data_IF_533144634769
#
_entry.id   IF_533144634769
#
_cell.length_a   1.000
_cell.length_b   1.000
_cell.length_c   1.000
_cell.angle_alpha   90.00
_cell.angle_beta   90.00
_cell.angle_gamma   90.00
#
_symmetry.space_group_name_H-M   'P 1'
#
loop_
_entity.id
_entity.type
_entity.pdbx_description
1 polymer ?
#
# COMPACT_ATOMS: atom_id res chain seq x y z
N UNK A 1 -52.16 -4.29 48.68
CA UNK A 1 -52.81 -3.74 47.80
C UNK A 1 -52.27 -2.71 47.43
N UNK A 2 -51.74 -3.10 45.47
CA UNK A 2 -50.75 -2.06 44.88
C UNK A 2 -51.73 -1.52 44.14
N UNK A 3 -51.30 -0.02 44.14
CA UNK A 3 -52.21 1.07 43.41
C UNK A 3 -51.46 0.43 41.64
N UNK A 4 -52.51 0.06 40.75
CA UNK A 4 -51.90 0.09 39.44
C UNK A 4 -52.22 1.53 38.48
N UNK A 5 -51.37 2.70 38.32
CA UNK A 5 -51.36 4.01 37.70
C UNK A 5 -51.06 2.89 35.78
N UNK A 6 -52.43 3.57 35.05
CA UNK A 6 -52.04 2.74 33.61
C UNK A 6 -51.63 3.96 33.08
N UNK A 7 -50.64 3.34 32.05
CA UNK A 7 -51.08 3.38 30.47
C UNK A 7 -50.36 4.86 30.00
N UNK A 8 -49.65 5.45 29.21
CA UNK A 8 -49.17 5.89 28.42
C UNK A 8 -48.23 5.43 27.60
N UNK A 9 -48.85 5.47 26.02
CA UNK A 9 -48.50 5.19 25.18
C UNK A 9 -47.11 6.36 23.95
N UNK A 10 -46.28 5.61 24.19
CA UNK A 10 -45.03 6.45 23.68
C UNK A 10 -44.53 5.78 22.35
N UNK A 11 -44.93 6.38 21.34
CA UNK A 11 -44.97 6.55 19.82
C UNK A 11 -43.16 6.05 19.48
N UNK A 12 -42.49 5.19 19.29
CA UNK A 12 -41.59 4.58 18.36
C UNK A 12 -41.13 5.70 17.25
N UNK A 13 -40.34 6.39 16.96
CA UNK A 13 -39.68 7.20 16.22
C UNK A 13 -38.85 6.43 15.33
N UNK A 14 -38.95 5.86 14.20
CA UNK A 14 -37.91 5.13 13.82
C UNK A 14 -36.59 5.87 12.50
N UNK A 15 -35.53 5.90 13.57
CA UNK A 15 -34.42 6.95 12.36
C UNK A 15 -33.90 5.95 12.10
N UNK A 16 -33.66 6.22 10.40
CA UNK A 16 -33.04 5.57 9.03
C UNK A 16 -31.88 6.41 9.27
N UNK A 17 -30.96 5.49 9.74
CA UNK A 17 -29.52 5.79 9.76
C UNK A 17 -28.61 5.43 8.76
N UNK A 18 -28.93 6.19 7.79
CA UNK A 18 -27.54 6.25 5.99
C UNK A 18 -26.63 5.96 6.46
N UNK A 19 -26.07 4.70 6.63
CA UNK A 19 -24.64 4.20 6.29
C UNK A 19 -24.43 4.31 5.25
N UNK A 20 -23.32 5.97 5.41
CA UNK A 20 -22.18 6.17 4.16
C UNK A 20 -21.01 4.90 4.18
N UNK A 21 -20.76 4.38 2.94
CA UNK A 21 -19.74 3.76 2.85
C UNK A 21 -18.53 3.86 3.24
N UNK A 22 -17.90 3.62 4.35
CA UNK A 22 -16.16 3.74 5.35
C UNK A 22 -15.67 3.54 3.97
N UNK A 23 -15.24 4.28 2.95
CA UNK A 23 -14.05 4.29 1.82
C UNK A 23 -12.59 3.95 2.98
N UNK A 24 -12.87 2.86 3.65
CA UNK A 24 -11.22 2.92 4.27
C UNK A 24 -9.80 3.09 3.19
N UNK A 25 -9.17 4.09 3.14
CA UNK A 25 -8.08 4.34 3.43
C UNK A 25 -6.84 3.57 4.23
N UNK A 26 -6.64 2.70 4.02
CA UNK A 26 -5.78 1.57 5.14
C UNK A 26 -4.35 2.14 4.95
N UNK A 27 -4.23 3.36 5.02
CA UNK A 27 -2.77 3.65 5.82
C UNK A 27 -2.01 3.14 6.18
N UNK A 28 -0.93 2.47 5.80
CA UNK A 28 -0.38 1.41 6.01
C UNK A 28 0.44 1.45 7.56
N UNK A 29 0.15 2.25 8.42
CA UNK A 29 0.50 1.49 9.89
C UNK A 29 0.32 0.55 10.07
N UNK A 30 1.19 -0.40 10.14
CA UNK A 30 1.30 -1.64 10.70
C UNK A 30 0.64 -1.69 12.47
N UNK A 31 -0.60 -1.21 12.69
CA UNK A 31 -1.18 -1.60 13.60
C UNK A 31 -0.71 -2.55 14.74
N UNK A 32 -0.31 -2.85 16.02
CA UNK A 32 0.55 -3.46 17.34
C UNK A 32 0.26 -4.70 16.95
N UNK A 33 -1.17 -5.20 16.21
CA UNK A 33 -2.11 -6.28 16.28
C UNK A 33 -1.71 -7.03 14.54
N UNK A 34 -0.88 -6.44 13.65
CA UNK A 34 0.09 -7.18 12.72
C UNK A 34 1.22 -7.84 12.64
N UNK A 35 2.11 -8.57 12.04
CA UNK A 35 3.15 -9.33 11.33
C UNK A 35 3.32 -8.77 10.36
N UNK A 36 4.06 -7.89 9.96
CA UNK A 36 4.95 -7.92 8.43
C UNK A 36 5.94 -8.49 8.38
N UNK A 37 6.05 -8.76 7.01
CA UNK A 37 7.67 -8.98 6.16
C UNK A 37 7.60 -8.59 4.81
N UNK A 38 8.54 -7.99 4.69
CA UNK A 38 8.85 -7.16 3.18
C UNK A 38 10.04 -7.91 2.66
N UNK A 39 10.11 -8.29 1.70
CA UNK A 39 11.11 -8.71 0.81
C UNK A 39 11.63 -7.87 -0.63
N UNK A 40 12.72 -8.22 -1.40
CA UNK A 40 12.74 -7.78 -2.98
C UNK A 40 11.71 -9.05 -3.63
N UNK A 41 11.53 -7.76 -4.76
CA UNK A 41 10.02 -8.80 -5.57
C UNK A 41 10.54 -8.28 -6.85
N UNK A 42 9.78 -9.19 -8.07
CA UNK A 42 10.03 -8.68 -9.19
C UNK A 42 11.40 -8.89 -9.89
N UNK A 43 11.50 -8.33 -11.10
CA UNK A 43 12.55 -8.28 -12.17
C UNK A 43 13.88 -7.68 -11.52
N UNK A 44 14.65 -8.11 -11.32
CA UNK A 44 16.09 -7.63 -10.18
C UNK A 44 15.49 -6.66 -8.89
N UNK A 45 14.54 -7.10 -8.34
CA UNK A 45 14.51 -6.53 -7.16
C UNK A 45 13.55 -5.21 -7.12
N UNK A 46 13.29 -4.86 -8.49
CA UNK A 46 12.89 -3.25 -8.22
C UNK A 46 11.24 -2.85 -7.91
N UNK A 47 11.05 -4.55 -7.07
CA UNK A 47 9.48 -4.20 -6.39
C UNK A 47 9.83 -4.55 -5.39
N UNK A 48 8.83 -4.27 -4.36
CA UNK A 48 8.72 -4.79 -2.57
C UNK A 48 7.65 -5.81 -2.71
N UNK A 49 7.21 -7.09 -1.87
CA UNK A 49 6.29 -7.90 -1.93
C UNK A 49 6.18 -7.39 -0.13
N UNK A 50 5.20 -7.13 0.28
CA UNK A 50 4.98 -7.25 1.91
C UNK A 50 3.84 -7.70 2.11
N UNK A 51 3.72 -8.83 2.80
CA UNK A 51 3.17 -9.61 3.56
C UNK A 51 2.37 -9.33 4.99
N UNK A 52 1.36 -9.45 5.84
CA UNK A 52 1.05 -8.80 6.81
C UNK A 52 0.19 -9.22 6.55
N UNK A 53 0.38 -10.72 8.53
CA UNK A 53 -0.87 -10.95 8.43
C UNK A 53 -1.46 -10.92 9.92
N UNK A 54 -2.71 -10.90 10.13
CA UNK A 54 -3.50 -10.62 11.38
C UNK A 54 -3.70 -11.38 12.34
N UNK A 55 -4.01 -11.11 13.62
CA UNK A 55 -3.63 -12.47 14.71
C UNK A 55 -4.18 -13.82 14.10
N UNK A 56 -3.50 -14.49 14.59
CA UNK A 56 -4.16 -16.20 14.35
C UNK A 56 -5.58 -16.95 15.28
N UNK A 57 -6.38 -16.85 14.20
CA UNK A 57 -7.80 -17.80 14.67
C UNK A 57 -7.82 -18.42 15.94
N UNK A 58 -8.59 -19.04 16.67
CA UNK A 58 -8.80 -20.31 17.41
C UNK A 58 -8.67 -21.86 16.52
N UNK A 59 -8.98 -21.43 15.30
CA UNK A 59 -8.62 -22.71 14.42
C UNK A 59 -7.39 -22.37 13.86
N UNK A 60 -6.93 -21.83 14.03
CA UNK A 60 -5.58 -22.07 13.54
C UNK A 60 -5.49 -20.99 11.68
N UNK A 61 -6.26 -20.41 11.31
CA UNK A 61 -6.52 -19.49 10.31
C UNK A 61 -6.17 -18.07 10.56
N UNK A 62 -5.41 -17.64 9.56
CA UNK A 62 -5.12 -16.26 9.94
C UNK A 62 -5.66 -15.57 8.24
N UNK A 63 -5.80 -13.99 8.73
CA UNK A 63 -6.23 -13.31 7.98
C UNK A 63 -4.81 -12.43 7.24
N UNK A 64 -4.32 -12.74 5.93
CA UNK A 64 -3.14 -12.58 5.31
C UNK A 64 -3.93 -11.70 3.89
N UNK A 65 -2.75 -10.22 4.34
CA UNK A 65 -2.60 -9.23 3.32
C UNK A 65 -1.57 -9.40 2.46
N UNK A 66 -1.42 -9.17 1.09
CA UNK A 66 -0.03 -9.40 0.25
C UNK A 66 -0.09 -8.01 -0.54
N UNK A 67 0.86 -7.10 -0.72
CA UNK A 67 1.19 -6.13 -1.26
C UNK A 67 2.42 -6.19 -2.26
N UNK A 68 2.46 -5.98 -3.28
CA UNK A 68 3.27 -5.84 -4.30
C UNK A 68 3.36 -3.91 -4.67
N UNK A 69 4.61 -3.64 -4.72
CA UNK A 69 4.53 -1.74 -4.32
C UNK A 69 5.94 -1.74 -5.44
N UNK A 70 6.15 -0.94 -6.23
CA UNK A 70 7.69 0.30 -6.23
C UNK A 70 7.71 0.96 -5.31
N UNK A 71 9.18 0.86 -4.46
CA UNK A 71 8.81 1.61 -3.64
C UNK A 71 9.38 3.30 -3.99
N UNK A 72 9.07 4.28 -2.77
CA UNK A 72 9.69 5.72 -3.62
C UNK A 72 10.82 5.95 -3.57
N UNK A 73 11.23 6.86 -4.22
CA UNK A 73 12.92 6.77 -4.86
C UNK A 73 12.62 8.43 -5.07
N UNK A 74 13.66 9.18 -5.69
CA UNK A 74 14.00 10.29 -6.10
C UNK A 74 14.85 10.13 -7.56
N UNK A 75 14.13 10.52 -8.65
CA UNK A 75 14.87 10.57 -9.95
C UNK A 75 16.08 11.73 -9.67
N UNK A 76 17.58 11.13 -10.05
CA UNK A 76 18.48 12.05 -9.95
C UNK A 76 17.98 13.64 -11.16
N UNK A 77 18.31 14.58 -11.43
CA UNK A 77 18.54 15.44 -12.26
C UNK A 77 19.82 14.63 -13.22
N UNK A 78 19.33 14.72 -14.51
CA UNK A 78 20.31 14.07 -15.71
C UNK A 78 20.38 15.25 -16.84
N UNK A 79 21.51 15.74 -16.88
CA UNK A 79 21.48 16.72 -17.91
C UNK A 79 22.30 16.35 -19.39
N UNK A 80 21.70 16.68 -20.27
CA UNK A 80 22.50 15.98 -21.70
C UNK A 80 23.03 17.41 -22.59
N UNK A 81 23.80 17.37 -23.04
CA UNK A 81 24.63 18.40 -24.29
C UNK A 81 24.22 18.04 -25.63
N UNK A 82 23.64 19.11 -26.66
CA UNK A 82 23.83 18.36 -27.88
C UNK A 82 24.31 19.14 -28.68
N UNK A 83 25.64 18.99 -29.55
CA UNK A 83 25.88 20.11 -30.33
C UNK A 83 24.94 20.13 -31.69
N UNK A 84 24.57 21.26 -32.18
CA UNK A 84 24.11 21.29 -33.53
C UNK A 84 24.59 22.04 -34.22
N UNK A 85 24.91 20.85 -35.28
CA UNK A 85 25.33 20.97 -36.30
C UNK A 85 24.25 21.73 -37.72
N UNK A 86 25.13 22.86 -37.89
CA UNK A 86 24.22 22.95 -38.74
C UNK A 86 25.11 23.12 -40.25
N UNK A 87 24.27 22.80 -41.35
CA UNK A 87 24.74 22.96 -43.08
C UNK A 87 24.63 23.88 -43.42
N UNK A 88 24.85 25.06 -42.76
CA UNK A 88 24.45 26.02 -43.57
C UNK A 88 25.46 27.84 -42.78
N UNK A 89 26.92 27.54 -43.06
CA UNK A 89 27.23 28.91 -43.05
C UNK A 89 27.75 29.11 -41.41
N UNK A 90 27.15 29.50 -40.47
CA UNK A 90 27.12 29.14 -39.18
C UNK A 90 28.92 29.95 -38.09
N UNK A 91 28.88 30.92 -37.83
CA UNK A 91 30.45 31.04 -37.28
C UNK A 91 30.76 29.82 -36.18
N UNK A 92 32.06 29.83 -35.60
CA UNK A 92 32.68 28.81 -35.15
C UNK A 92 32.55 28.96 -33.34
N UNK A 93 31.18 29.45 -33.14
CA UNK A 93 30.80 29.59 -31.77
C UNK A 93 29.32 28.21 -31.35
N UNK A 94 29.93 26.90 -30.90
CA UNK A 94 29.13 26.26 -30.38
C UNK A 94 27.68 26.22 -29.95
N UNK A 95 26.84 26.23 -31.24
CA UNK A 95 25.40 26.00 -30.33
C UNK A 95 25.12 24.92 -30.05
N UNK A 96 25.24 24.50 -28.49
CA UNK A 96 25.05 23.40 -27.74
C UNK A 96 23.83 23.92 -27.24
N UNK A 97 22.78 22.75 -27.65
CA UNK A 97 21.52 22.79 -26.89
C UNK A 97 21.68 21.94 -25.55
N UNK A 98 20.67 22.08 -24.57
CA UNK A 98 21.14 21.46 -22.91
C UNK A 98 19.31 20.80 -22.88
N UNK A 99 19.65 19.63 -22.66
CA UNK A 99 17.89 19.03 -22.16
C UNK A 99 18.16 18.86 -21.15
N UNK A 100 17.11 18.76 -19.76
CA UNK A 100 17.27 18.77 -18.34
C UNK A 100 16.11 17.27 -18.26
N UNK A 101 16.91 16.03 -17.28
CA UNK A 101 15.29 15.48 -16.78
C UNK A 101 15.59 15.15 -15.43
N UNK A 102 14.35 14.70 -14.83
CA UNK A 102 14.59 14.38 -13.37
C UNK A 102 14.50 15.75 -12.25
N UNK A 103 14.82 15.08 -11.03
CA UNK A 103 15.57 16.06 -9.97
C UNK A 103 13.77 16.13 -9.08
N UNK A 104 13.34 15.04 -9.03
CA UNK A 104 12.40 14.93 -8.37
C UNK A 104 11.61 13.95 -7.65
N UNK A 105 10.97 13.54 -6.63
CA UNK A 105 10.88 12.33 -6.01
C UNK A 105 9.60 11.96 -6.80
N UNK A 106 9.35 10.60 -6.71
CA UNK A 106 8.38 9.84 -7.21
C UNK A 106 7.96 8.95 -5.56
N UNK A 107 6.52 9.16 -5.67
CA UNK A 107 5.89 8.04 -4.96
C UNK A 107 5.66 6.99 -4.91
N UNK A 108 5.67 5.81 -3.88
CA UNK A 108 5.13 4.65 -3.67
C UNK A 108 4.25 4.41 -4.98
N UNK A 109 4.12 3.28 -5.48
CA UNK A 109 3.09 3.13 -5.96
C UNK A 109 3.24 1.04 -6.15
N UNK A 110 1.50 1.22 -5.65
CA UNK A 110 0.77 0.15 -5.63
C UNK A 110 0.51 -0.82 -6.51
N UNK A 111 1.22 -2.19 -6.86
CA UNK A 111 1.16 -2.99 -8.09
C UNK A 111 -0.05 -3.69 -8.03
N UNK A 112 0.57 -4.45 -7.06
CA UNK A 112 -1.01 -5.90 -6.66
C UNK A 112 -0.89 -5.51 -4.93
N UNK A 113 -2.13 -6.13 -4.19
CA UNK A 113 -3.06 -5.88 -3.55
C UNK A 113 -3.94 -7.15 -3.43
N UNK A 114 -3.67 -8.16 -2.34
CA UNK A 114 -4.89 -9.37 -2.37
C UNK A 114 -4.71 -9.47 -0.49
N UNK A 115 -6.08 -9.60 -0.42
CA UNK A 115 -5.61 -10.52 0.83
C UNK A 115 -6.99 -11.35 0.83
N UNK A 116 -6.31 -12.66 1.66
CA UNK A 116 -7.07 -14.00 1.50
C UNK A 116 -6.69 -14.53 2.54
N UNK A 117 -7.69 -15.72 3.35
CA UNK A 117 -7.44 -16.14 4.88
C UNK A 117 -6.53 -17.47 4.36
N UNK A 118 -5.51 -17.67 5.56
CA UNK A 118 -4.41 -18.57 5.02
C UNK A 118 -4.84 -19.36 6.39
N UNK A 119 -4.79 -21.10 5.92
CA UNK A 119 -4.45 -21.88 7.14
C UNK A 119 -3.11 -22.83 6.75
N UNK A 120 -2.53 -23.34 8.16
CA UNK A 120 -1.41 -24.00 8.42
C UNK A 120 -1.13 -24.58 6.75
N UNK A 121 -1.96 -25.48 6.31
CA UNK A 121 -2.04 -26.40 5.07
C UNK A 121 -1.81 -25.39 3.43
N UNK A 122 -2.24 -24.31 3.66
CA UNK A 122 -2.80 -23.95 2.36
C UNK A 122 -1.80 -22.40 2.27
N UNK A 123 -0.70 -21.98 3.39
CA UNK A 123 0.03 -21.52 3.18
C UNK A 123 0.84 -21.81 1.74
N UNK A 124 1.33 -20.50 0.84
CA UNK A 124 1.91 -20.67 -0.26
C UNK A 124 3.39 -21.39 -0.68
N UNK A 125 4.17 -21.91 -1.24
CA UNK A 125 5.27 -22.10 -1.01
C UNK A 125 6.72 -21.22 -0.86
N UNK A 126 5.98 -20.17 -1.37
CA UNK A 126 6.74 -18.58 -1.56
C UNK A 126 6.63 -17.48 -0.86
N UNK A 127 5.26 -17.86 0.39
CA UNK A 127 4.83 -17.10 1.65
C UNK A 127 5.69 -18.03 2.72
N UNK A 128 6.21 -16.74 3.81
CA UNK A 128 6.46 -16.98 5.32
C UNK A 128 5.05 -17.89 5.32
N UNK A 129 5.55 -19.01 6.88
CA UNK A 129 4.55 -18.80 8.06
C UNK A 129 4.10 -17.78 8.47
N UNK A 130 2.71 -18.23 9.42
CA UNK A 130 2.22 -17.19 10.05
C UNK A 130 3.01 -15.95 10.73
N UNK A 131 2.80 -14.86 10.93
CA UNK A 131 3.70 -13.76 11.24
C UNK A 131 3.05 -13.33 12.64
N UNK A 132 3.32 -13.30 13.58
CA UNK A 132 3.26 -13.03 15.04
C UNK A 132 2.96 -11.22 14.98
N UNK A 133 1.85 -10.59 15.65
CA UNK A 133 2.10 -9.36 15.73
C UNK A 133 3.25 -8.43 16.61
N UNK A 134 3.74 -7.57 15.77
CA UNK A 134 4.78 -7.22 16.34
C UNK A 134 6.13 -7.43 15.27
N UNK A 135 5.97 -8.69 14.30
CA UNK A 135 6.96 -8.92 13.33
C UNK A 135 7.24 -7.61 12.14
N UNK A 136 8.14 -7.00 12.06
CA UNK A 136 8.69 -6.30 11.46
C UNK A 136 10.20 -6.98 10.24
N UNK A 137 10.22 -7.72 9.79
CA UNK A 137 11.07 -8.24 8.49
C UNK A 137 11.41 -7.79 7.61
N UNK A 138 12.64 -7.25 7.18
CA UNK A 138 13.08 -6.67 5.91
C UNK A 138 13.81 -7.36 5.44
N UNK A 139 14.21 -7.61 4.28
CA UNK A 139 15.13 -8.52 3.52
C UNK A 139 15.45 -7.70 2.15
#
# INVERSE_FOLDING_TARGET
MNRMAGGAVLTAAALMAMAAPAVGHADATAGTAMGCETVHWGLFGSDRRQICDGPKQPDGTWQRTRTVYTPASFLPLRCTSHYLSSSYGSDPGDATSVTCTGGYPVPQTTRAQESYVVAPTTVLPDEPGWLAPGTDNVF
#
